data_IF_701779379291
#
_entry.id   IF_701779379291
#
_cell.length_a   1.000
_cell.length_b   1.000
_cell.length_c   1.000
_cell.angle_alpha   90.00
_cell.angle_beta   90.00
_cell.angle_gamma   90.00
#
_symmetry.space_group_name_H-M   'P 1'
#
loop_
_entity.id
_entity.type
_entity.pdbx_description
1 polymer ?
#
# COMPACT_ATOMS: atom_id res chain seq x y z
N UNK A 1 -7.28 -44.31 -42.25
CA UNK A 1 -7.70 -45.31 -43.04
C UNK A 1 -8.75 -44.58 -43.30
N UNK A 2 -8.83 -44.82 -44.85
CA UNK A 2 -10.29 -43.87 -45.81
C UNK A 2 -11.47 -44.86 -45.22
N UNK A 3 -13.13 -44.19 -45.23
CA UNK A 3 -14.09 -44.42 -45.25
C UNK A 3 -14.51 -44.46 -46.64
N UNK A 4 -14.55 -45.87 -47.05
CA UNK A 4 -15.60 -45.99 -48.45
C UNK A 4 -17.13 -46.17 -48.27
N UNK A 5 -17.96 -46.11 -48.12
CA UNK A 5 -19.70 -46.11 -47.93
C UNK A 5 -19.70 -47.28 -48.86
N UNK A 6 -20.25 -48.25 -48.12
CA UNK A 6 -21.27 -49.28 -48.75
C UNK A 6 -22.66 -48.94 -48.87
N UNK A 7 -23.32 -49.27 -50.11
CA UNK A 7 -24.67 -48.69 -50.11
C UNK A 7 -25.77 -49.80 -49.67
N UNK A 8 -27.05 -49.09 -49.35
CA UNK A 8 -28.49 -49.45 -48.56
C UNK A 8 -28.85 -49.26 -48.06
N UNK A 9 -29.08 -48.11 -47.51
CA UNK A 9 -30.66 -48.36 -46.31
C UNK A 9 -31.08 -47.12 -46.32
N UNK A 10 -31.68 -46.43 -47.40
CA UNK A 10 -32.34 -44.84 -47.56
C UNK A 10 -33.39 -44.79 -46.40
N UNK A 11 -33.94 -45.95 -45.69
CA UNK A 11 -35.19 -45.79 -45.31
C UNK A 11 -34.79 -46.11 -43.58
N UNK A 12 -33.41 -46.21 -43.17
CA UNK A 12 -33.24 -46.16 -41.79
C UNK A 12 -32.50 -44.80 -42.02
N UNK A 13 -31.96 -44.03 -42.57
CA UNK A 13 -31.84 -42.51 -42.29
C UNK A 13 -32.79 -41.46 -42.26
N UNK A 14 -33.93 -41.89 -42.38
CA UNK A 14 -35.11 -40.98 -42.09
C UNK A 14 -35.66 -40.72 -41.15
N UNK A 15 -35.60 -42.03 -39.89
CA UNK A 15 -35.60 -42.39 -38.45
C UNK A 15 -34.87 -42.10 -37.57
N UNK A 16 -33.29 -42.16 -37.92
CA UNK A 16 -32.21 -41.50 -37.16
C UNK A 16 -32.10 -39.96 -37.50
N UNK A 17 -32.62 -39.53 -38.51
CA UNK A 17 -32.49 -37.84 -38.88
C UNK A 17 -33.39 -37.54 -37.73
N UNK A 18 -34.67 -38.00 -37.75
CA UNK A 18 -35.84 -37.77 -37.32
C UNK A 18 -36.02 -37.66 -35.51
N UNK A 19 -34.98 -38.50 -35.11
CA UNK A 19 -34.81 -38.68 -33.41
C UNK A 19 -33.28 -37.67 -33.00
N UNK A 20 -32.57 -37.33 -34.31
CA UNK A 20 -31.57 -36.49 -34.21
C UNK A 20 -32.07 -35.27 -34.33
N UNK A 21 -33.17 -35.07 -35.07
CA UNK A 21 -33.69 -33.63 -34.86
C UNK A 21 -34.34 -33.16 -33.52
N UNK A 22 -34.94 -34.24 -32.83
CA UNK A 22 -35.87 -34.68 -31.58
C UNK A 22 -34.75 -34.13 -30.68
N UNK A 23 -33.06 -35.22 -30.08
CA UNK A 23 -31.99 -34.60 -29.77
C UNK A 23 -31.80 -32.96 -29.45
N UNK A 24 -31.84 -32.57 -30.78
CA UNK A 24 -31.07 -31.40 -31.48
C UNK A 24 -32.11 -29.83 -30.52
N UNK A 25 -33.39 -30.59 -30.51
CA UNK A 25 -34.27 -29.62 -30.02
C UNK A 25 -34.27 -29.60 -28.64
N UNK A 26 -34.08 -30.98 -27.46
CA UNK A 26 -33.97 -30.74 -26.87
C UNK A 26 -32.71 -30.22 -25.72
N UNK A 27 -31.53 -30.62 -26.67
CA UNK A 27 -30.10 -29.69 -26.27
C UNK A 27 -30.20 -28.75 -26.44
N UNK A 28 -31.13 -28.04 -27.68
CA UNK A 28 -30.72 -26.52 -27.68
C UNK A 28 -31.76 -25.66 -26.69
N UNK A 29 -33.31 -26.94 -25.92
CA UNK A 29 -33.99 -25.98 -25.08
C UNK A 29 -32.89 -26.36 -23.65
N UNK A 30 -32.77 -26.90 -23.72
CA UNK A 30 -31.80 -27.05 -22.68
C UNK A 30 -30.50 -26.64 -22.33
N UNK A 31 -29.60 -26.17 -23.42
CA UNK A 31 -28.77 -25.05 -23.43
C UNK A 31 -29.27 -23.50 -22.85
N UNK A 32 -30.71 -23.31 -23.81
CA UNK A 32 -31.51 -21.67 -23.74
C UNK A 32 -31.52 -21.79 -22.19
N UNK A 33 -31.91 -23.02 -20.93
CA UNK A 33 -32.38 -22.91 -19.49
C UNK A 33 -31.15 -22.52 -18.78
N UNK A 34 -29.37 -22.78 -19.20
CA UNK A 34 -28.57 -22.36 -19.00
C UNK A 34 -27.81 -21.55 -19.69
N UNK A 35 -28.50 -20.26 -20.54
CA UNK A 35 -27.91 -19.24 -21.46
C UNK A 35 -28.04 -17.74 -20.33
N UNK A 36 -28.65 -17.85 -19.18
CA UNK A 36 -29.13 -16.86 -18.56
C UNK A 36 -28.75 -17.46 -16.97
N UNK A 37 -27.18 -17.65 -16.75
CA UNK A 37 -26.81 -15.80 -16.20
C UNK A 37 -25.19 -16.37 -16.16
N UNK A 38 -24.76 -16.45 -17.33
CA UNK A 38 -23.05 -16.10 -17.66
C UNK A 38 -22.33 -14.85 -17.23
N UNK A 39 -23.34 -13.49 -17.54
CA UNK A 39 -22.89 -12.22 -16.92
C UNK A 39 -22.94 -12.02 -15.74
N UNK A 40 -23.68 -11.93 -14.46
CA UNK A 40 -24.23 -11.31 -13.44
C UNK A 40 -23.48 -12.22 -12.28
N UNK A 41 -22.78 -13.96 -12.40
CA UNK A 41 -22.58 -14.52 -12.03
C UNK A 41 -21.08 -14.39 -11.50
N UNK A 42 -20.41 -14.14 -12.84
CA UNK A 42 -18.94 -13.47 -12.73
C UNK A 42 -18.45 -11.89 -11.98
N UNK A 43 -19.52 -11.32 -12.33
CA UNK A 43 -19.45 -10.15 -11.79
C UNK A 43 -19.93 -9.73 -10.12
N UNK A 44 -20.50 -11.13 -9.73
CA UNK A 44 -21.18 -11.25 -8.36
C UNK A 44 -20.41 -11.76 -7.38
N UNK A 45 -19.25 -12.92 -8.40
CA UNK A 45 -18.20 -13.15 -7.62
C UNK A 45 -17.06 -12.60 -7.65
N UNK A 46 -16.77 -11.50 -8.85
CA UNK A 46 -15.40 -10.81 -8.87
C UNK A 46 -15.64 -9.61 -7.55
N UNK A 47 -17.13 -9.27 -7.50
CA UNK A 47 -17.66 -8.00 -6.71
C UNK A 47 -17.48 -8.72 -4.89
N UNK A 48 -17.84 -9.93 -4.52
CA UNK A 48 -17.58 -10.42 -3.60
C UNK A 48 -16.42 -10.85 -2.81
N UNK A 49 -15.30 -11.46 -4.00
CA UNK A 49 -14.19 -11.15 -3.72
C UNK A 49 -13.12 -10.07 -3.29
N UNK A 50 -13.42 -8.96 -4.31
CA UNK A 50 -13.18 -7.34 -3.76
C UNK A 50 -13.98 -7.31 -2.41
N UNK A 51 -14.86 -7.45 -1.74
CA UNK A 51 -15.23 -6.99 -0.52
C UNK A 51 -14.72 -7.97 0.44
N UNK A 52 -13.83 -8.98 0.40
CA UNK A 52 -13.32 -10.26 1.10
C UNK A 52 -11.83 -9.75 1.32
N UNK A 53 -11.15 -9.04 0.12
CA UNK A 53 -9.80 -8.72 0.40
C UNK A 53 -9.85 -7.16 0.85
N UNK A 54 -10.70 -6.35 0.71
CA UNK A 54 -10.66 -4.91 1.10
C UNK A 54 -11.41 -5.26 2.77
N UNK A 55 -11.77 -6.38 3.23
CA UNK A 55 -11.87 -6.18 4.62
C UNK A 55 -10.82 -7.14 5.11
N UNK A 56 -10.30 -7.95 4.71
CA UNK A 56 -8.56 -8.45 5.01
C UNK A 56 -8.23 -7.28 5.15
N UNK A 57 -8.06 -6.49 3.58
CA UNK A 57 -7.00 -4.93 3.89
C UNK A 57 -7.24 -4.68 5.61
N UNK A 58 -8.19 -4.28 5.67
CA UNK A 58 -8.90 -3.38 6.80
C UNK A 58 -8.46 -4.02 7.98
N UNK A 59 -8.93 -4.93 8.33
CA UNK A 59 -8.52 -6.22 9.36
C UNK A 59 -6.33 -5.84 9.77
N UNK A 60 -5.61 -6.15 8.61
CA UNK A 60 -4.40 -5.83 8.83
C UNK A 60 -3.74 -4.92 9.32
N UNK A 61 -4.51 -3.55 8.68
CA UNK A 61 -3.70 -2.75 8.81
C UNK A 61 -4.74 -2.17 10.34
N UNK A 62 -5.70 -2.20 10.77
CA UNK A 62 -6.34 -2.20 12.45
C UNK A 62 -4.65 -3.01 13.20
N UNK A 63 -4.58 -4.07 13.24
CA UNK A 63 -4.10 -4.84 13.68
C UNK A 63 -2.84 -4.13 13.92
N UNK A 64 -2.19 -3.60 12.71
CA UNK A 64 -0.86 -2.62 12.74
C UNK A 64 -0.89 -1.63 13.52
N UNK A 65 -1.70 -0.99 13.59
CA UNK A 65 -1.59 0.26 13.77
C UNK A 65 -2.04 -0.26 15.78
N UNK A 66 -2.94 -0.82 16.30
CA UNK A 66 -2.89 -1.40 17.89
C UNK A 66 -1.65 -2.10 17.60
N UNK A 67 -0.67 -2.86 17.11
CA UNK A 67 0.37 -3.22 17.50
C UNK A 67 1.26 -1.99 17.69
N UNK A 68 1.79 -1.17 16.91
CA UNK A 68 2.27 0.45 16.50
C UNK A 68 1.65 0.82 17.94
N UNK A 69 0.16 0.80 18.48
CA UNK A 69 -0.23 1.66 19.62
C UNK A 69 0.91 0.53 20.59
N UNK A 70 0.53 -0.36 20.73
CA UNK A 70 1.17 -1.21 21.99
C UNK A 70 2.94 -0.90 22.34
N UNK A 71 3.59 -1.02 20.91
CA UNK A 71 5.05 -0.49 21.56
C UNK A 71 5.12 1.03 21.71
N UNK A 72 4.42 1.55 21.35
CA UNK A 72 4.35 3.60 21.16
C UNK A 72 4.07 3.36 23.02
N UNK A 73 2.95 2.55 23.27
CA UNK A 73 2.83 2.48 25.16
C UNK A 73 3.14 2.25 25.70
N UNK A 74 4.54 1.07 25.36
CA UNK A 74 5.22 0.44 25.76
C UNK A 74 6.60 1.53 26.27
N UNK A 75 6.81 2.65 25.15
CA UNK A 75 8.23 3.31 24.87
C UNK A 75 7.76 3.96 26.29
N UNK A 76 6.35 5.17 25.78
CA UNK A 76 6.09 6.24 26.96
C UNK A 76 6.14 5.63 28.64
N UNK A 77 5.63 3.85 28.67
CA UNK A 77 5.53 3.73 29.71
C UNK A 77 6.58 3.53 30.82
N UNK A 78 7.66 3.02 29.90
CA UNK A 78 9.11 3.11 30.27
C UNK A 78 9.79 4.12 30.59
N UNK A 79 9.25 5.55 29.77
CA UNK A 79 9.75 6.87 30.11
C UNK A 79 9.29 7.33 31.54
N UNK A 80 8.03 7.45 31.27
CA UNK A 80 7.05 7.40 32.57
C UNK A 80 7.89 7.41 34.32
N UNK A 81 7.94 5.89 33.93
CA UNK A 81 7.78 5.33 35.22
C UNK A 81 9.34 5.06 35.67
N UNK A 82 10.82 5.54 34.72
CA UNK A 82 11.80 6.06 34.61
C UNK A 82 11.82 7.58 34.81
N UNK A 83 11.73 8.28 36.11
CA UNK A 83 11.67 9.62 36.46
C UNK A 83 13.00 10.59 35.93
N UNK A 84 14.11 9.61 35.89
CA UNK A 84 15.51 10.20 35.60
C UNK A 84 14.88 10.37 33.81
N UNK A 85 14.17 10.11 33.21
CA UNK A 85 14.17 10.25 31.62
C UNK A 85 13.28 11.17 31.05
N UNK A 86 13.71 12.71 30.95
CA UNK A 86 12.64 13.48 30.15
C UNK A 86 12.04 13.01 29.04
N UNK A 87 10.54 13.27 29.01
CA UNK A 87 9.56 13.27 27.51
C UNK A 87 10.73 14.11 26.11
N UNK A 88 11.46 13.06 25.14
CA UNK A 88 12.40 14.08 23.99
C UNK A 88 11.19 14.46 22.62
N UNK A 89 11.90 15.70 21.93
CA UNK A 89 11.26 15.77 20.90
C UNK A 89 11.45 14.56 19.86
N UNK A 90 12.43 13.63 20.10
CA UNK A 90 11.36 13.00 18.95
C UNK A 90 10.07 11.90 19.64
N UNK A 91 9.92 11.19 20.87
CA UNK A 91 8.80 10.80 21.02
C UNK A 91 7.67 11.44 20.64
N UNK A 92 8.27 13.28 20.88
CA UNK A 92 6.69 13.70 20.39
C UNK A 92 6.15 13.56 19.21
N UNK A 93 7.29 13.58 18.48
CA UNK A 93 6.97 13.39 16.86
C UNK A 93 6.67 12.00 16.65
N UNK A 94 7.02 11.36 17.27
CA UNK A 94 6.79 9.28 17.48
C UNK A 94 5.17 9.55 17.87
N UNK A 95 4.97 10.17 18.92
CA UNK A 95 3.00 9.89 19.15
C UNK A 95 2.29 11.01 18.06
N UNK A 96 2.70 11.91 17.48
CA UNK A 96 2.06 12.79 16.45
C UNK A 96 2.00 12.04 15.27
N UNK A 97 3.10 11.18 14.61
CA UNK A 97 2.91 10.23 13.43
C UNK A 97 2.08 9.65 13.56
N UNK A 98 1.89 8.57 15.07
CA UNK A 98 1.18 7.51 15.25
C UNK A 98 -0.27 7.93 15.07
N UNK A 99 -0.60 9.07 15.42
CA UNK A 99 -2.26 10.11 15.59
C UNK A 99 -2.07 10.10 14.22
N UNK A 100 -1.41 10.49 13.53
CA UNK A 100 -1.56 10.54 11.96
C UNK A 100 -1.55 9.53 11.26
N UNK A 101 -1.52 7.86 11.70
CA UNK A 101 -1.38 6.92 10.74
C UNK A 101 -2.85 6.33 11.87
N UNK A 102 -3.45 6.67 13.05
CA UNK A 102 -4.43 6.06 13.05
C UNK A 102 -5.96 7.20 12.56
N UNK A 103 -5.68 8.36 11.52
CA UNK A 103 -6.43 9.27 11.16
C UNK A 103 -6.46 8.87 9.81
N UNK A 104 -5.20 8.27 9.57
CA UNK A 104 -5.50 7.19 7.87
C UNK A 104 -5.89 6.31 7.69
N UNK A 105 -5.86 5.39 8.96
CA UNK A 105 -6.48 4.52 8.80
C UNK A 105 -7.89 4.30 8.76
N UNK A 106 -8.24 5.49 9.68
CA UNK A 106 -9.90 5.92 9.51
C UNK A 106 -10.41 6.26 8.53
N UNK A 107 -9.48 7.45 7.76
CA UNK A 107 -10.04 7.67 6.21
C UNK A 107 -10.67 6.50 5.44
N UNK A 108 -9.45 5.72 5.48
CA UNK A 108 -8.82 4.38 4.83
C UNK A 108 -10.18 3.58 4.86
N UNK A 109 -10.89 3.53 6.16
CA UNK A 109 -12.18 2.37 6.45
C UNK A 109 -13.21 2.82 6.36
N UNK A 110 -12.66 4.43 6.16
CA UNK A 110 -14.24 5.41 5.27
C UNK A 110 -14.75 5.72 4.31
N UNK A 111 -13.31 5.33 3.17
CA UNK A 111 -13.64 4.81 1.82
C UNK A 111 -14.09 3.93 1.92
N UNK A 112 -13.52 2.74 2.12
CA UNK A 112 -13.56 1.16 1.88
C UNK A 112 -14.92 0.99 2.31
N UNK A 113 -15.69 1.75 3.19
CA UNK A 113 -17.18 1.15 3.81
C UNK A 113 -17.74 2.30 2.91
N UNK A 114 -17.75 3.41 2.15
CA UNK A 114 -18.44 4.54 1.66
C UNK A 114 -18.87 3.30 -0.10
N UNK A 115 -18.73 2.10 0.12
CA UNK A 115 -18.83 1.48 -0.96
C UNK A 115 -19.63 1.94 -2.48
N UNK A 116 -18.53 2.97 -2.82
CA UNK A 116 -18.65 3.61 -3.94
C UNK A 116 -18.48 2.52 -5.28
N UNK A 117 -19.56 2.68 -6.74
CA UNK A 117 -19.90 2.08 -7.83
C UNK A 117 -20.41 0.82 -7.91
N UNK A 118 -20.92 0.56 -6.24
CA UNK A 118 -21.75 -0.62 -6.54
C UNK A 118 -23.41 -0.37 -6.69
N UNK A 119 -24.53 -1.24 -7.26
CA UNK A 119 -26.06 -1.02 -8.08
C UNK A 119 -26.48 -1.02 -6.16
N UNK A 120 -26.92 0.45 -6.37
CA UNK A 120 -27.85 0.88 -5.08
C UNK A 120 -27.25 2.52 -4.84
N UNK A 121 -26.42 2.41 -4.60
CA UNK A 121 -25.64 4.09 -4.33
C UNK A 121 -25.99 4.68 -5.81
N UNK A 122 -26.28 6.05 -5.34
CA UNK A 122 -26.42 7.42 -6.44
C UNK A 122 -25.55 7.76 -6.57
N UNK A 123 -24.60 7.89 -7.96
CA UNK A 123 -23.75 8.52 -8.05
C UNK A 123 -23.92 10.37 -8.22
N UNK A 124 -23.99 10.53 -7.06
CA UNK A 124 -24.12 12.43 -7.11
C UNK A 124 -22.96 12.56 -7.21
N UNK A 125 -22.86 14.35 -8.17
CA UNK A 125 -21.21 14.45 -8.51
C UNK A 125 -20.49 15.44 -6.58
N UNK A 126 -21.38 15.67 -6.06
CA UNK A 126 -21.06 15.72 -4.60
C UNK A 126 -20.30 14.61 -3.99
N UNK A 127 -20.57 13.62 -3.72
CA UNK A 127 -20.48 12.37 -3.31
C UNK A 127 -18.85 11.64 -3.93
N UNK A 128 -18.59 12.14 -4.97
CA UNK A 128 -17.74 11.76 -5.47
C UNK A 128 -16.68 12.96 -5.32
N UNK A 129 -16.74 13.77 -5.33
CA UNK A 129 -16.13 15.24 -4.69
C UNK A 129 -15.45 15.40 -3.78
N UNK A 130 -16.20 14.26 -2.35
CA UNK A 130 -15.88 14.05 -0.67
C UNK A 130 -15.18 13.40 -0.95
N UNK A 131 -15.44 11.88 -1.72
CA UNK A 131 -14.51 11.12 -1.27
C UNK A 131 -13.05 10.95 -2.48
N UNK A 132 -12.83 12.14 -3.47
CA UNK A 132 -11.84 12.71 -4.34
C UNK A 132 -10.47 13.28 -3.02
N UNK A 133 -11.39 13.91 -2.21
CA UNK A 133 -10.61 14.94 -1.26
C UNK A 133 -10.37 14.04 -0.23
N UNK A 134 -11.11 12.97 0.41
CA UNK A 134 -10.92 11.86 1.32
C UNK A 134 -9.74 10.81 1.23
N UNK A 135 -9.74 10.68 -0.48
CA UNK A 135 -8.48 9.60 -0.88
C UNK A 135 -7.20 10.50 -0.63
N UNK A 136 -7.34 11.77 -1.39
CA UNK A 136 -5.85 12.75 -1.56
C UNK A 136 -5.51 13.37 0.37
N UNK A 137 -6.29 13.77 0.86
CA UNK A 137 -6.37 13.48 2.24
C UNK A 137 -5.51 12.07 3.33
N UNK A 138 -6.37 11.02 2.71
CA UNK A 138 -5.58 10.08 3.40
C UNK A 138 -3.97 9.66 2.73
N UNK A 139 -3.74 9.78 1.62
CA UNK A 139 -2.69 9.60 0.76
C UNK A 139 -1.38 10.53 1.58
N UNK A 140 -1.81 11.98 1.84
CA UNK A 140 -0.84 12.59 2.39
C UNK A 140 -0.49 12.41 3.81
N UNK A 141 -1.76 12.00 4.66
CA UNK A 141 -1.49 11.47 6.04
C UNK A 141 -0.46 10.35 5.87
N UNK A 142 -0.89 9.33 5.27
CA UNK A 142 -0.12 7.96 4.84
C UNK A 142 1.74 8.40 4.72
N UNK A 143 1.74 9.78 3.95
CA UNK A 143 3.08 10.29 3.82
C UNK A 143 3.93 10.63 4.91
N UNK A 144 2.80 12.03 5.62
CA UNK A 144 3.43 12.44 6.51
C UNK A 144 3.78 11.48 7.77
N UNK A 145 3.10 10.42 8.28
CA UNK A 145 2.67 9.36 8.92
C UNK A 145 4.21 8.70 9.13
N UNK A 146 4.64 8.27 7.86
CA UNK A 146 5.59 7.84 7.32
C UNK A 146 6.67 8.09 7.52
N UNK A 147 7.42 9.95 7.04
CA UNK A 147 8.07 10.81 7.14
C UNK A 147 8.60 11.26 8.98
N UNK A 148 7.45 11.06 8.99
CA UNK A 148 8.03 11.79 11.10
C UNK A 148 8.11 10.30 11.50
N UNK A 149 8.02 9.09 11.59
CA UNK A 149 8.15 7.84 11.85
C UNK A 149 9.77 7.54 11.81
N UNK A 150 10.01 7.50 10.80
CA UNK A 150 11.35 7.71 10.13
C UNK A 150 12.19 8.38 10.94
N UNK A 151 12.08 10.07 10.76
CA UNK A 151 12.70 11.06 11.07
C UNK A 151 13.02 10.51 12.91
N UNK A 152 11.45 10.86 12.91
CA UNK A 152 12.02 10.62 15.15
C UNK A 152 13.21 9.55 15.03
N UNK A 153 12.61 7.92 14.35
CA UNK A 153 13.93 7.49 14.54
C UNK A 153 15.19 7.35 14.28
N UNK A 154 15.80 8.18 13.09
CA UNK A 154 16.74 8.71 12.48
C UNK A 154 17.22 10.19 13.86
N UNK A 155 16.06 10.09 14.22
CA UNK A 155 17.15 11.18 15.34
C UNK A 155 17.27 10.81 16.58
N UNK A 156 16.86 9.63 16.76
CA UNK A 156 17.36 8.75 18.09
C UNK A 156 18.65 8.46 17.93
N UNK A 157 18.80 7.86 16.52
CA UNK A 157 20.40 7.26 16.21
C UNK A 157 21.00 8.27 15.94
N UNK A 158 21.06 9.34 15.73
CA UNK A 158 21.91 10.50 15.90
C UNK A 158 22.75 11.18 17.05
N UNK A 159 22.15 10.70 18.20
CA UNK A 159 22.58 10.74 19.02
C UNK A 159 23.61 9.85 19.79
N UNK A 160 23.73 8.67 19.05
CA UNK A 160 24.64 7.04 19.12
C UNK A 160 25.56 7.19 17.96
N UNK A 161 25.25 8.40 16.89
CA UNK A 161 26.43 8.64 16.38
C UNK A 161 27.52 9.80 16.06
N UNK A 162 28.66 10.04 15.75
CA UNK A 162 29.60 10.72 15.63
C UNK A 162 30.04 10.42 14.01
N UNK A 163 31.18 12.00 13.98
CA UNK A 163 31.77 12.01 12.66
C UNK A 163 31.02 11.88 11.47
N UNK A 164 31.62 10.94 10.29
CA UNK A 164 31.08 10.76 9.38
C UNK A 164 29.43 10.09 9.50
N UNK A 165 29.32 8.97 10.18
CA UNK A 165 27.91 8.79 10.25
C UNK A 165 26.65 9.71 10.97
N UNK A 166 27.05 10.31 11.27
CA UNK A 166 25.97 11.52 11.93
C UNK A 166 25.36 12.41 10.75
N UNK A 167 27.08 12.94 9.78
CA UNK A 167 26.44 13.46 8.37
C UNK A 167 25.69 12.82 7.47
N UNK A 168 26.00 11.43 7.74
CA UNK A 168 25.04 10.77 6.85
C UNK A 168 23.55 10.81 7.25
N UNK A 169 23.03 10.54 8.40
CA UNK A 169 22.09 10.63 9.12
C UNK A 169 21.11 12.09 9.21
N UNK A 170 21.61 12.71 8.81
CA UNK A 170 21.58 14.43 9.17
C UNK A 170 21.13 14.20 7.15
N UNK A 171 21.62 14.23 6.29
CA UNK A 171 21.53 13.65 5.06
C UNK A 171 20.24 13.52 4.41
N UNK A 172 20.19 11.63 5.28
CA UNK A 172 18.85 11.11 5.30
C UNK A 172 17.88 11.71 5.50
N UNK A 173 17.76 12.31 6.78
CA UNK A 173 16.59 12.85 7.30
C UNK A 173 16.39 14.06 6.39
N UNK A 174 17.33 15.09 6.31
CA UNK A 174 16.80 16.58 5.08
C UNK A 174 16.48 16.07 3.85
N UNK A 175 16.38 14.74 3.11
CA UNK A 175 16.52 14.37 2.14
C UNK A 175 15.09 13.05 1.90
N UNK A 176 15.20 12.60 2.87
CA UNK A 176 13.85 12.13 2.63
C UNK A 176 12.74 13.18 3.10
N UNK A 177 12.72 13.77 3.86
CA UNK A 177 11.33 15.01 3.98
C UNK A 177 11.26 15.94 3.09
N UNK A 178 12.09 15.70 2.19
CA UNK A 178 12.25 16.83 1.14
C UNK A 178 11.32 16.23 0.16
N UNK A 179 11.68 14.80 -0.02
CA UNK A 179 10.83 13.98 -1.16
C UNK A 179 9.63 13.91 -0.90
N UNK A 180 9.80 13.41 0.49
CA UNK A 180 8.40 12.77 0.43
C UNK A 180 6.98 14.40 0.63
N UNK A 181 7.84 15.18 1.21
CA UNK A 181 6.83 16.61 1.39
C UNK A 181 6.76 16.84 -0.18
N UNK A 182 7.72 16.79 -1.23
CA UNK A 182 7.22 17.16 -2.31
C UNK A 182 6.58 16.14 -2.86
N UNK A 183 6.61 15.09 -2.57
CA UNK A 183 5.20 13.98 -2.99
C UNK A 183 4.20 14.34 -3.04
N UNK A 184 3.79 14.47 -1.37
CA UNK A 184 2.41 14.57 -0.78
C UNK A 184 1.84 16.07 -1.45
N UNK A 185 2.64 16.93 -1.96
CA UNK A 185 2.41 18.45 -2.78
C UNK A 185 1.84 17.52 -3.88
N UNK A 186 2.73 17.63 -4.75
CA UNK A 186 2.61 16.36 -5.98
C UNK A 186 0.93 16.13 -6.39
N UNK A 187 0.44 15.24 -5.32
CA UNK A 187 -0.80 14.93 -5.20
C UNK A 187 -2.28 16.16 -5.35
N UNK A 188 -1.60 17.02 -5.10
CA UNK A 188 -2.93 17.97 -4.72
C UNK A 188 -2.66 19.14 -5.85
N UNK A 189 -1.52 18.99 -6.39
CA UNK A 189 -1.04 19.89 -7.32
C UNK A 189 -1.56 19.68 -8.82
N UNK A 190 -1.42 18.48 -8.71
CA UNK A 190 -1.64 18.04 -10.91
C UNK A 190 -2.51 17.60 -11.54
N UNK A 191 -3.51 18.62 -11.40
CA UNK A 191 -4.49 19.27 -11.88
C UNK A 191 -4.14 20.69 -12.36
N UNK A 192 -4.51 20.91 -13.75
CA UNK A 192 -4.93 22.84 -14.00
C UNK A 192 -6.23 22.35 -14.92
N UNK A 193 -7.32 22.72 -14.14
CA UNK A 193 -7.71 23.98 -13.17
C UNK A 193 -7.08 23.04 -11.65
N UNK A 194 -6.87 23.61 -10.22
CA UNK A 194 -6.65 22.41 -9.22
C UNK A 194 -8.52 22.47 -8.75
N UNK A 195 -9.56 22.93 -9.33
CA UNK A 195 -10.46 22.41 -8.96
C UNK A 195 -10.86 21.18 -9.42
N UNK A 196 -10.27 20.57 -10.93
CA UNK A 196 -10.48 19.44 -11.40
C UNK A 196 -9.92 18.40 -10.51
N UNK A 197 -9.64 18.34 -9.56
CA UNK A 197 -9.01 17.27 -8.88
C UNK A 197 -9.56 16.83 -7.76
N UNK A 198 -10.61 17.60 -7.22
CA UNK A 198 -11.92 17.23 -6.27
C UNK A 198 -13.36 17.35 -7.08
N UNK A 199 -13.34 18.24 -8.17
CA UNK A 199 -14.42 17.88 -9.07
C UNK A 199 -14.43 17.49 -10.31
N UNK A 200 -14.84 15.88 -10.57
CA UNK A 200 -13.93 15.25 -11.49
C UNK A 200 -14.99 15.94 -13.11
N UNK A 201 -15.99 16.15 -12.56
CA UNK A 201 -16.97 17.15 -14.05
C UNK A 201 -16.07 18.28 -14.61
N UNK A 202 -15.45 19.24 -14.09
CA UNK A 202 -14.91 20.57 -14.05
C UNK A 202 -13.57 19.99 -15.69
N UNK A 203 -13.67 20.92 -16.51
CA UNK A 203 -13.01 21.06 -17.56
C UNK A 203 -11.43 21.08 -17.08
N UNK A 204 -10.99 20.43 -17.27
CA UNK A 204 -9.14 20.70 -17.40
C UNK A 204 -8.58 19.27 -17.87
N UNK A 205 -7.22 19.60 -17.27
CA UNK A 205 -5.52 18.61 -17.72
C UNK A 205 -5.18 18.34 -16.37
N UNK A 206 -5.22 16.92 -15.96
CA UNK A 206 -4.31 16.22 -15.17
C UNK A 206 -2.98 15.80 -15.90
N UNK A 207 -2.04 15.86 -14.96
CA UNK A 207 -1.27 14.67 -15.04
C UNK A 207 -0.89 13.67 -15.34
N UNK A 208 -0.35 13.07 -15.90
CA UNK A 208 -0.48 11.63 -16.83
C UNK A 208 -0.46 10.73 -15.54
N UNK A 209 -1.10 9.61 -15.08
CA UNK A 209 -0.82 8.87 -14.08
C UNK A 209 0.08 7.90 -14.52
N UNK A 210 0.90 7.86 -15.34
CA UNK A 210 2.19 7.24 -15.31
C UNK A 210 3.73 7.73 -14.81
N UNK A 211 3.57 9.43 -14.56
CA UNK A 211 4.21 10.16 -14.01
C UNK A 211 4.27 10.21 -12.19
N UNK A 212 3.13 10.01 -11.86
CA UNK A 212 2.78 9.64 -10.59
C UNK A 212 2.91 8.29 -10.17
N UNK A 213 2.84 7.31 -10.63
CA UNK A 213 3.23 6.10 -10.50
C UNK A 213 4.33 5.65 -10.48
N UNK A 214 5.27 6.31 -11.66
CA UNK A 214 6.65 5.79 -11.48
C UNK A 214 7.54 6.88 -10.20
N UNK A 215 6.77 8.08 -9.82
CA UNK A 215 7.52 9.37 -9.23
C UNK A 215 7.20 7.90 -7.71
N UNK A 216 5.72 7.53 -7.62
CA UNK A 216 5.53 6.76 -6.31
C UNK A 216 6.85 5.49 -6.12
N UNK A 217 7.07 4.73 -7.24
CA UNK A 217 8.05 3.86 -7.45
C UNK A 217 9.31 4.28 -6.89
N UNK A 218 10.01 5.31 -7.36
CA UNK A 218 11.10 5.62 -7.00
C UNK A 218 11.30 6.30 -5.44
N UNK A 219 10.39 7.04 -5.19
CA UNK A 219 9.89 7.51 -3.56
C UNK A 219 10.12 6.34 -2.57
N UNK A 220 9.24 5.05 -3.46
CA UNK A 220 8.77 3.96 -2.35
C UNK A 220 10.42 3.17 -2.14
N UNK A 221 11.16 3.04 -3.36
CA UNK A 221 12.48 2.51 -3.47
C UNK A 221 13.95 3.37 -3.14
N UNK A 222 14.09 4.52 -3.08
CA UNK A 222 14.35 5.69 -1.94
C UNK A 222 14.59 5.29 -0.54
N UNK A 223 13.03 5.31 -0.28
CA UNK A 223 12.94 4.95 1.42
C UNK A 223 13.31 3.65 1.68
N UNK A 224 13.31 2.55 0.71
CA UNK A 224 13.38 1.35 1.48
C UNK A 224 15.24 1.08 1.39
N UNK A 225 15.56 1.56 0.15
CA UNK A 225 17.21 1.94 0.41
C UNK A 225 18.06 2.92 2.16
N UNK A 226 17.22 3.98 2.53
CA UNK A 226 17.18 4.97 3.68
C UNK A 226 17.27 3.77 4.64
N UNK A 227 15.96 3.22 4.63
CA UNK A 227 15.46 2.05 5.80
C UNK A 227 16.72 0.73 6.28
N UNK A 228 17.22 0.46 5.32
CA UNK A 228 18.48 -0.33 5.08
C UNK A 228 19.71 0.19 5.76
N UNK A 229 19.69 1.17 4.97
CA UNK A 229 21.04 2.15 5.21
C UNK A 229 21.29 2.30 6.30
N UNK A 230 20.02 2.85 7.15
CA UNK A 230 19.52 3.37 8.90
C UNK A 230 20.37 2.68 9.59
N UNK A 231 19.45 1.37 9.14
CA UNK A 231 19.68 0.04 10.08
C UNK A 231 21.12 -0.65 9.80
N UNK A 232 21.93 -0.43 9.16
CA UNK A 232 23.67 -0.83 8.80
C UNK A 232 24.52 -0.22 9.81
N UNK A 233 23.89 1.32 9.91
CA UNK A 233 24.52 1.84 11.02
C UNK A 233 25.15 1.74 12.41
N UNK A 234 24.03 1.36 13.33
CA UNK A 234 24.12 0.67 14.64
C UNK A 234 24.78 -0.68 14.82
N UNK A 235 24.88 -1.13 13.69
CA UNK A 235 25.30 -2.43 13.23
C UNK A 235 26.80 -2.66 13.46
N UNK A 236 27.20 -1.55 12.23
CA UNK A 236 28.34 -0.95 12.03
C UNK A 236 29.44 0.04 13.42
N UNK A 237 28.31 0.83 14.15
CA UNK A 237 28.64 1.14 15.75
C UNK A 237 29.35 -0.25 16.58
N UNK A 238 28.30 -1.07 16.42
CA UNK A 238 28.67 -2.29 17.71
C UNK A 238 29.34 -3.59 17.07
N UNK A 239 29.91 -3.69 15.74
CA UNK A 239 31.10 -4.27 15.39
C UNK A 239 32.50 -3.55 15.24
N UNK A 240 32.55 -2.32 14.95
CA UNK A 240 33.94 -1.50 14.82
C UNK A 240 33.40 -0.35 15.43
N UNK A 241 33.55 -0.16 17.10
CA UNK A 241 33.43 0.91 17.89
C UNK A 241 34.65 1.78 17.05
N UNK A 242 34.26 3.35 16.54
CA UNK A 242 35.26 3.92 16.69
C UNK A 242 35.64 5.28 18.01
N UNK A 243 37.28 5.14 17.60
CA UNK A 243 37.72 5.63 19.35
C UNK A 243 37.26 6.82 20.02
N UNK A 244 36.40 7.72 19.40
CA UNK A 244 35.13 8.79 19.46
C UNK A 244 34.28 8.29 20.69
N UNK A 245 33.34 7.37 20.00
CA UNK A 245 32.21 6.64 19.97
C UNK A 245 32.61 5.88 21.78
N UNK A 246 33.99 4.82 21.72
CA UNK A 246 34.64 4.14 22.66
C UNK A 246 35.25 5.47 23.92
N UNK A 247 35.25 6.32 23.48
CA UNK A 247 35.81 7.36 24.44
C UNK A 247 34.34 7.87 25.36
N UNK A 248 33.32 8.21 24.36
CA UNK A 248 32.09 8.32 25.00
C UNK A 248 31.29 7.68 25.95
N UNK A 249 31.66 7.14 26.42
CA UNK A 249 31.84 5.52 27.94
C UNK A 249 30.68 5.24 28.14
N UNK A 250 29.84 4.53 26.82
CA UNK A 250 28.77 4.08 26.38
C UNK A 250 29.46 2.50 26.29
N UNK A 251 29.40 1.73 27.27
CA UNK A 251 29.66 0.65 27.91
C UNK A 251 28.04 -0.17 27.70
N UNK A 252 27.55 -0.42 26.87
CA UNK A 252 26.26 -0.81 26.58
C UNK A 252 26.57 -1.96 27.41
N UNK A 253 25.32 -2.73 28.17
CA UNK A 253 24.51 -3.88 28.59
C UNK A 253 24.65 -4.67 27.76
N UNK A 254 25.04 -6.06 27.73
CA UNK A 254 24.20 -6.96 27.11
C UNK A 254 22.71 -6.95 26.90
N UNK A 255 21.97 -6.35 27.75
CA UNK A 255 20.31 -6.20 27.39
C UNK A 255 20.28 -4.91 26.25
N UNK A 256 21.20 -3.81 26.47
CA UNK A 256 20.81 -2.82 25.34
C UNK A 256 21.42 -3.12 24.18
N UNK A 257 22.55 -3.92 24.19
CA UNK A 257 22.87 -5.09 22.75
C UNK A 257 21.67 -5.17 22.17
N UNK A 258 20.64 -5.99 22.61
CA UNK A 258 19.76 -7.07 22.37
C UNK A 258 18.76 -5.96 21.60
N UNK A 259 18.18 -5.02 22.42
CA UNK A 259 17.45 -3.82 22.05
C UNK A 259 17.61 -3.39 20.46
N UNK A 260 19.08 -2.91 20.70
CA UNK A 260 19.17 -2.10 19.35
C UNK A 260 19.32 -3.08 18.55
N UNK A 261 19.64 -4.58 18.35
CA UNK A 261 19.59 -5.45 17.52
C UNK A 261 18.26 -6.00 16.96
N UNK A 262 17.05 -5.83 17.64
CA UNK A 262 15.68 -5.97 17.85
C UNK A 262 15.43 -4.94 16.82
N UNK A 263 16.04 -3.53 17.26
CA UNK A 263 15.17 -2.15 16.43
C UNK A 263 15.88 -2.38 14.90
N UNK A 264 17.41 -2.68 15.26
CA UNK A 264 17.75 -3.27 13.78
C UNK A 264 17.08 -3.72 12.39
N UNK A 265 16.93 -5.08 13.44
CA UNK A 265 15.77 -5.78 12.23
C UNK A 265 14.60 -5.39 11.60
N UNK A 266 13.75 -4.60 12.63
CA UNK A 266 12.80 -4.24 12.38
C UNK A 266 12.80 -2.92 10.97
N UNK A 267 13.77 -2.22 11.07
CA UNK A 267 14.36 -1.34 9.74
C UNK A 267 14.82 -1.98 8.29
N UNK A 268 15.20 -3.51 8.60
CA UNK A 268 15.69 -3.96 7.58
C UNK A 268 14.40 -4.59 6.70
N UNK A 269 12.97 -5.17 7.67
CA UNK A 269 11.99 -5.48 7.28
C UNK A 269 11.13 -4.32 6.59
N UNK A 270 11.35 -3.03 7.34
CA UNK A 270 10.48 -1.82 6.80
C UNK A 270 10.94 -1.45 5.38
N UNK A 271 12.52 -1.91 4.99
CA UNK A 271 13.13 -1.76 3.74
C UNK A 271 12.25 -3.04 2.40
N UNK A 272 12.59 -3.89 2.82
CA UNK A 272 11.55 -5.30 2.27
C UNK A 272 10.55 -4.62 1.77
N UNK A 273 9.58 -4.12 2.83
CA UNK A 273 8.33 -3.74 2.67
C UNK A 273 7.58 -3.08 1.83
N UNK A 274 9.25 -1.65 1.76
CA UNK A 274 8.96 -0.94 0.33
C UNK A 274 9.35 -1.23 -0.59
N UNK A 275 10.15 -2.16 -0.78
CA UNK A 275 10.48 -3.04 -2.51
C UNK A 275 9.55 -3.39 -2.87
N UNK A 276 8.81 -4.28 -1.80
CA UNK A 276 7.10 -4.99 -2.68
C UNK A 276 6.24 -3.94 -2.50
N UNK A 277 6.27 -2.77 -1.92
CA UNK A 277 5.35 -1.84 -2.30
C UNK A 277 5.62 -1.34 -4.09
N UNK A 278 6.56 -1.18 -4.33
CA UNK A 278 7.74 -0.41 -5.69
C UNK A 278 7.04 -1.90 -6.34
N UNK A 279 7.39 -2.78 -6.41
CA UNK A 279 6.76 -3.68 -7.20
C UNK A 279 5.36 -3.75 -7.23
N UNK A 280 4.98 -3.87 -6.28
CA UNK A 280 3.00 -3.67 -6.71
C UNK A 280 3.06 -2.65 -7.40
N UNK A 281 2.93 -1.39 -7.48
CA UNK A 281 3.07 0.06 -7.62
C UNK A 281 3.24 -0.26 -9.34
N UNK A 282 4.78 -1.12 -9.72
CA UNK A 282 4.75 -1.11 -10.90
C UNK A 282 3.93 -2.11 -11.97
N UNK A 283 3.34 -2.97 -11.12
CA UNK A 283 2.70 -4.32 -11.91
C UNK A 283 1.02 -3.73 -12.02
N UNK A 284 0.91 -2.66 -11.22
CA UNK A 284 -0.61 -1.79 -11.67
C UNK A 284 -0.65 -1.17 -12.63
N UNK A 285 0.64 -0.61 -12.78
CA UNK A 285 0.96 0.25 -13.97
C UNK A 285 0.93 -0.06 -15.18
N UNK A 286 1.60 -1.47 -15.43
CA UNK A 286 2.27 -2.59 -16.73
C UNK A 286 0.11 -2.45 -17.10
N UNK A 287 -0.16 -3.05 -15.77
CA UNK A 287 -1.97 -3.42 -16.06
C UNK A 287 -2.31 -2.71 -16.74
N UNK A 288 -2.42 -1.13 -16.41
CA UNK A 288 -3.09 0.08 -16.86
C UNK A 288 -2.97 0.32 -18.22
N UNK A 289 -1.53 0.04 -18.19
CA UNK A 289 -1.02 0.83 -19.98
C UNK A 289 -1.62 -0.06 -20.92
N UNK A 290 -2.05 -1.34 -20.25
CA UNK A 290 -2.80 -2.16 -21.66
C UNK A 290 -4.08 -2.19 -21.78
N UNK A 291 -4.66 -1.11 -20.89
CA UNK A 291 -6.39 -1.15 -21.20
C UNK A 291 -6.20 0.64 -21.59
N UNK A 292 -4.94 1.44 -21.64
CA UNK A 292 -5.11 2.36 -22.32
C UNK A 292 -4.38 2.15 -23.94
N UNK A 293 -4.50 0.88 -24.43
CA UNK A 293 -3.91 0.43 -25.85
C UNK A 293 -5.36 0.04 -26.55
N UNK A 294 -6.03 -0.27 -26.19
CA UNK A 294 -7.55 -0.81 -26.36
C UNK A 294 -8.48 0.39 -26.79
#
# INVERSE_FOLDING_TARGET
>A
MAVVPLPGCEHCLRSQMKAMYFLSRAANQTYSMTSEPKTTVPALNERADDDAKAKVMQTVLWILVSLSALFLGLRIYCKLTYSYTKIRFEDILLIASWVILVADAALTEFIIKSRFGRPGFPINADNISVLAIVGLASITCSFVGQVWSKTAFAISLLRMCDGWKKSFVWFAIISMNILFAFSASSFWIGCVPLKKRWDIFSDGTCYDLKWVVSFGIFVSVYSGVLDIALAVIPWLILVRPTPTEASSGLRLSKKEKIGVSVALSMGVLAGIAAFIKASYMQSVNDTAGDFSRI
#
